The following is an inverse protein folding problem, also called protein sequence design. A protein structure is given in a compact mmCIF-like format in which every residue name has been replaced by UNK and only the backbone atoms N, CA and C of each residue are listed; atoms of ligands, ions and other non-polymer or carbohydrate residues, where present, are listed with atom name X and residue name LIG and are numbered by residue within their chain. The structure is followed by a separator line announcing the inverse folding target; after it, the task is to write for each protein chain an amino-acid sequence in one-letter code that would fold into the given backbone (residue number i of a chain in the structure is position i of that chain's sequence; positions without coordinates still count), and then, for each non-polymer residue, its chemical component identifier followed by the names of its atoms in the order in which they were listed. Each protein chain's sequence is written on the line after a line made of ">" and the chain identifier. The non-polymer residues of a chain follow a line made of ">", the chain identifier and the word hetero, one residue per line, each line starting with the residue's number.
data_IF_314447324911
#
_entry.id   IF_314447324911
#
_cell.length_a   1.000
_cell.length_b   1.000
_cell.length_c   1.000
_cell.angle_alpha   90.00
_cell.angle_beta   90.00
_cell.angle_gamma   90.00
#
_symmetry.space_group_name_H-M   'P 1'
#
loop_
_entity.id
_entity.type
_entity.pdbx_description
1 polymer ?
#
# COMPACT_ATOMS: atom_id res chain seq x y z
N UNK A 1 3.26 -30.34 -11.18
CA UNK A 1 2.69 -31.20 -12.16
C UNK A 1 1.08 -30.83 -12.22
N UNK A 2 0.25 -30.49 -13.54
CA UNK A 2 -0.56 -30.37 -13.43
C UNK A 2 -1.12 -28.76 -14.58
N UNK A 3 -2.58 -28.96 -14.72
CA UNK A 3 -2.93 -27.69 -16.33
C UNK A 3 -1.99 -26.03 -15.50
N UNK A 4 -1.77 -25.85 -14.75
CA UNK A 4 -1.20 -24.68 -14.11
C UNK A 4 0.26 -25.21 -14.22
N UNK A 5 0.84 -25.46 -14.75
CA UNK A 5 2.52 -25.88 -14.56
C UNK A 5 3.21 -24.79 -14.94
N UNK A 6 4.11 -24.08 -13.39
CA UNK A 6 4.91 -22.78 -13.70
C UNK A 6 6.38 -23.26 -13.71
N UNK A 7 7.07 -22.59 -14.88
CA UNK A 7 8.60 -22.98 -14.83
C UNK A 7 9.34 -22.07 -13.81
N UNK A 8 10.66 -22.16 -13.39
CA UNK A 8 11.37 -21.14 -12.81
C UNK A 8 12.18 -20.25 -13.47
N UNK A 9 10.80 -18.85 -14.16
CA UNK A 9 11.70 -17.71 -14.97
C UNK A 9 12.34 -16.59 -13.56
N UNK A 10 12.06 -16.91 -12.39
CA UNK A 10 12.76 -15.36 -11.93
C UNK A 10 14.26 -15.76 -11.43
N UNK A 11 14.99 -16.56 -12.06
CA UNK A 11 16.76 -16.30 -12.27
C UNK A 11 17.07 -16.30 -13.09
N UNK A 12 16.27 -15.87 -14.14
CA UNK A 12 16.88 -15.09 -15.40
C UNK A 12 17.35 -13.60 -15.18
N UNK A 13 18.78 -13.29 -15.02
CA UNK A 13 19.17 -12.59 -14.46
C UNK A 13 19.63 -11.42 -15.84
N UNK A 14 19.44 -12.25 -17.05
CA UNK A 14 19.34 -11.27 -18.45
C UNK A 14 18.56 -10.53 -18.56
N UNK A 15 17.27 -11.14 -17.84
CA UNK A 15 15.86 -9.80 -18.44
C UNK A 15 15.75 -9.09 -17.34
N UNK A 16 16.30 -8.49 -16.36
CA UNK A 16 15.86 -7.68 -15.52
C UNK A 16 16.58 -5.92 -15.83
N UNK A 17 15.99 -5.05 -15.73
CA UNK A 17 16.08 -3.63 -16.16
C UNK A 17 16.19 -3.54 -18.17
N UNK A 18 15.53 -4.56 -18.39
CA UNK A 18 15.41 -5.05 -19.94
C UNK A 18 13.61 -4.45 -20.31
N UNK A 19 13.30 -4.09 -21.07
CA UNK A 19 12.04 -4.16 -21.38
C UNK A 19 11.08 -4.74 -21.20
N UNK A 20 11.87 -6.56 -21.29
CA UNK A 20 11.39 -7.60 -20.83
C UNK A 20 10.68 -7.96 -19.69
N UNK A 21 10.99 -7.46 -18.56
CA UNK A 21 11.20 -7.62 -17.32
C UNK A 21 9.91 -7.46 -16.52
N UNK A 22 8.85 -6.55 -17.24
CA UNK A 22 7.71 -6.56 -16.66
C UNK A 22 6.78 -8.13 -17.06
N UNK A 23 7.39 -8.90 -18.01
CA UNK A 23 6.75 -10.26 -17.93
C UNK A 23 6.72 -11.35 -17.01
N UNK A 24 7.98 -10.65 -16.23
CA UNK A 24 8.48 -11.51 -14.65
C UNK A 24 7.24 -11.32 -14.05
N UNK A 25 6.70 -9.89 -14.06
CA UNK A 25 5.62 -9.55 -13.06
C UNK A 25 4.40 -10.00 -13.62
N UNK A 26 4.22 -10.62 -14.72
CA UNK A 26 2.40 -10.81 -14.86
C UNK A 26 2.59 -12.40 -14.90
N UNK A 27 1.28 -12.98 -14.95
CA UNK A 27 0.88 -14.58 -14.75
C UNK A 27 1.71 -14.90 -16.10
N UNK A 28 2.33 -16.23 -15.63
CA UNK A 28 3.43 -17.04 -16.91
C UNK A 28 2.34 -17.43 -17.84
N UNK A 29 1.14 -18.03 -17.56
CA UNK A 29 -0.14 -18.33 -18.12
C UNK A 29 -1.34 -18.72 -17.85
N UNK A 30 -1.99 -18.20 -18.55
CA UNK A 30 -3.66 -17.15 -18.98
C UNK A 30 -4.61 -18.28 -17.84
N UNK A 31 -3.80 -19.22 -17.90
CA UNK A 31 -4.81 -20.50 -16.93
C UNK A 31 -5.20 -19.88 -15.41
N UNK A 32 -4.32 -18.84 -15.23
CA UNK A 32 -4.43 -18.43 -13.21
C UNK A 32 -5.99 -17.28 -13.50
N UNK A 33 -5.40 -16.49 -14.56
CA UNK A 33 -6.48 -15.53 -14.53
C UNK A 33 -7.94 -16.25 -15.66
N UNK A 34 -7.76 -17.05 -16.17
CA UNK A 34 -9.17 -17.86 -16.45
C UNK A 34 -10.06 -18.81 -15.30
N UNK A 35 -8.93 -19.41 -14.60
CA UNK A 35 -9.15 -20.16 -13.36
C UNK A 35 -10.05 -18.81 -12.10
N UNK A 36 -9.19 -18.03 -12.07
CA UNK A 36 -10.22 -16.44 -11.35
C UNK A 36 -11.46 -16.14 -12.00
N UNK A 37 -11.49 -16.04 -13.24
CA UNK A 37 -12.60 -16.04 -13.81
C UNK A 37 -13.69 -16.91 -13.69
N UNK A 38 -13.67 -18.25 -13.48
CA UNK A 38 -14.34 -19.25 -13.17
C UNK A 38 -14.46 -19.30 -11.57
N UNK A 39 -14.01 -18.91 -11.23
CA UNK A 39 -13.65 -19.42 -9.75
C UNK A 39 -15.10 -17.89 -9.21
N UNK A 40 -14.87 -16.78 -9.73
CA UNK A 40 -15.87 -15.55 -9.52
C UNK A 40 -17.15 -15.96 -9.95
N UNK A 41 -17.42 -16.81 -10.63
CA UNK A 41 -18.83 -16.99 -11.31
C UNK A 41 -19.25 -17.83 -10.61
N UNK A 42 -18.49 -18.60 -9.83
CA UNK A 42 -19.38 -19.14 -8.60
C UNK A 42 -19.24 -18.91 -7.08
N UNK A 43 -18.83 -17.93 -7.02
CA UNK A 43 -18.68 -16.39 -5.87
C UNK A 43 -17.30 -17.38 -4.68
N UNK A 44 -16.72 -17.88 -5.75
CA UNK A 44 -15.58 -18.13 -4.61
C UNK A 44 -14.14 -17.53 -4.42
N UNK A 45 -13.88 -16.95 -3.37
CA UNK A 45 -12.71 -16.35 -3.07
C UNK A 45 -11.54 -16.98 -2.57
N UNK A 46 -10.33 -16.78 -2.95
CA UNK A 46 -9.19 -17.37 -2.64
C UNK A 46 -7.83 -16.69 -2.02
N UNK A 47 -7.18 -16.87 -0.59
CA UNK A 47 -6.40 -16.35 0.28
C UNK A 47 -5.51 -17.54 -0.46
N UNK A 48 -4.44 -17.05 -0.45
CA UNK A 48 -2.52 -17.74 -0.56
C UNK A 48 -2.00 -17.43 0.41
N UNK A 49 -1.60 -18.57 1.04
CA UNK A 49 -0.76 -18.84 2.04
C UNK A 49 0.51 -18.91 1.39
N UNK A 50 1.71 -18.44 0.70
CA UNK A 50 2.98 -19.02 0.30
C UNK A 50 4.22 -19.19 0.88
N UNK A 51 4.61 -20.55 1.21
CA UNK A 51 5.65 -20.89 2.36
C UNK A 51 6.78 -21.29 1.51
N UNK A 52 7.73 -20.64 0.97
CA UNK A 52 8.85 -21.17 0.27
C UNK A 52 10.20 -20.31 0.44
N UNK A 53 11.37 -21.59 0.22
CA UNK A 53 13.07 -20.76 0.43
C UNK A 53 12.85 -20.77 -0.45
N UNK A 54 12.25 -20.68 -2.04
CA UNK A 54 12.76 -20.46 -3.54
C UNK A 54 11.71 -19.64 -4.04
N UNK A 55 12.26 -19.45 -5.63
CA UNK A 55 10.99 -19.16 -6.58
C UNK A 55 9.93 -19.62 -6.63
N UNK A 56 8.79 -18.94 -6.53
CA UNK A 56 7.40 -19.68 -6.10
C UNK A 56 6.29 -19.21 -7.09
N UNK A 57 7.40 -18.17 -8.35
CA UNK A 57 5.93 -17.46 -8.67
C UNK A 57 5.04 -16.83 -8.04
N UNK A 58 4.86 -15.88 -7.37
CA UNK A 58 4.01 -15.35 -7.02
C UNK A 58 2.91 -14.31 -7.68
N UNK A 59 3.43 -13.95 -8.95
CA UNK A 59 3.01 -13.02 -9.66
C UNK A 59 1.77 -14.13 -10.53
N UNK A 60 2.08 -14.84 -10.79
CA UNK A 60 0.82 -16.24 -11.54
C UNK A 60 -0.15 -16.29 -10.30
N UNK A 61 0.33 -16.87 -8.57
CA UNK A 61 -0.21 -17.42 -7.69
C UNK A 61 -1.14 -16.29 -7.51
N UNK A 62 -0.94 -15.11 -6.81
CA UNK A 62 -1.19 -13.50 -6.24
C UNK A 62 -2.44 -13.18 -7.40
N UNK A 63 -2.45 -13.30 -8.82
CA UNK A 63 -3.46 -13.02 -9.56
C UNK A 63 -4.68 -14.18 -9.21
N UNK A 64 -4.89 -15.03 -9.02
CA UNK A 64 -6.04 -15.62 -8.72
C UNK A 64 -6.52 -14.96 -7.43
N UNK A 65 -5.80 -14.51 -6.08
CA UNK A 65 -6.06 -14.45 -4.93
C UNK A 65 -6.55 -12.64 -5.74
N UNK A 66 -6.07 -11.82 -6.18
CA UNK A 66 -6.63 -10.42 -6.69
C UNK A 66 -7.80 -10.31 -7.36
N UNK A 67 -8.26 -11.21 -8.37
CA UNK A 67 -9.16 -11.61 -9.26
C UNK A 67 -10.61 -11.85 -8.29
N UNK A 68 -10.26 -12.57 -7.42
CA UNK A 68 -11.17 -13.41 -6.75
C UNK A 68 -11.63 -12.30 -5.55
N UNK A 69 -10.86 -11.47 -5.50
CA UNK A 69 -11.36 -10.41 -4.00
C UNK A 69 -10.68 -11.13 -3.20
N UNK A 70 -9.46 -12.19 -2.94
CA UNK A 70 -8.88 -12.46 -1.56
C UNK A 70 -7.29 -11.87 -1.82
N UNK A 71 -6.36 -12.74 -0.88
CA UNK A 71 -5.42 -11.75 -0.16
C UNK A 71 -4.01 -12.95 -0.58
N UNK A 72 -2.53 -12.40 -0.95
CA UNK A 72 -1.88 -12.96 -0.70
C UNK A 72 -0.76 -13.00 0.61
N UNK A 73 -0.24 -13.85 0.87
CA UNK A 73 0.49 -13.85 2.27
C UNK A 73 1.82 -14.30 1.32
N UNK A 74 2.35 -14.25 1.66
CA UNK A 74 4.53 -14.44 1.49
C UNK A 74 4.95 -14.20 2.41
N UNK A 75 5.59 -15.98 3.08
CA UNK A 75 6.96 -15.72 3.34
C UNK A 75 7.99 -16.38 3.49
N UNK A 76 8.70 -15.71 2.73
CA UNK A 76 10.19 -16.15 2.30
C UNK A 76 10.59 -17.00 3.72
N UNK A 77 11.28 -18.09 3.14
CA UNK A 77 12.59 -18.63 4.36
C UNK A 77 11.79 -19.06 5.73
N UNK A 78 10.49 -19.77 5.44
CA UNK A 78 10.08 -19.47 6.87
C UNK A 78 9.71 -20.65 8.07
N UNK A 79 10.43 -19.81 8.59
CA UNK A 79 10.86 -20.74 10.26
C UNK A 79 10.09 -20.82 11.52
N UNK A 80 9.20 -21.87 11.60
CA UNK A 80 8.22 -21.67 13.00
C UNK A 80 8.40 -20.73 14.11
N UNK A 81 9.89 -20.75 14.53
CA UNK A 81 10.34 -20.01 15.67
C UNK A 81 10.19 -18.97 15.49
N UNK A 82 10.68 -18.22 14.34
CA UNK A 82 10.19 -16.93 14.42
C UNK A 82 9.13 -16.22 13.44
N UNK A 83 8.69 -16.83 12.89
CA UNK A 83 7.22 -16.77 12.03
C UNK A 83 5.89 -17.16 12.23
N UNK A 84 5.98 -18.30 12.80
CA UNK A 84 4.95 -19.30 13.81
C UNK A 84 3.68 -18.27 14.16
N UNK A 85 4.08 -17.00 15.24
CA UNK A 85 3.21 -15.92 15.72
C UNK A 85 2.29 -15.23 14.94
N UNK A 86 3.32 -15.30 13.73
CA UNK A 86 2.73 -13.83 12.64
C UNK A 86 1.92 -14.84 12.07
N UNK A 87 2.35 -15.80 11.52
CA UNK A 87 1.42 -16.92 10.54
C UNK A 87 -0.28 -16.91 11.68
N UNK A 88 0.09 -17.52 12.53
CA UNK A 88 -1.30 -17.98 13.56
C UNK A 88 -2.37 -16.52 13.66
N UNK A 89 -1.87 -15.35 14.04
CA UNK A 89 -2.60 -14.61 13.81
C UNK A 89 -3.05 -13.60 12.58
N UNK A 90 -2.21 -13.65 11.51
CA UNK A 90 -2.77 -13.32 10.09
C UNK A 90 -3.96 -13.93 9.88
N UNK A 91 -3.44 -15.86 10.18
CA UNK A 91 -4.69 -16.46 9.40
C UNK A 91 -5.80 -16.65 10.63
N UNK A 92 -5.83 -16.08 11.81
CA UNK A 92 -6.79 -15.68 12.94
C UNK A 92 -7.58 -14.87 12.33
N UNK A 93 -7.09 -13.64 12.01
CA UNK A 93 -7.53 -12.53 11.69
C UNK A 93 -8.10 -13.00 10.12
N UNK A 94 -8.39 -13.75 9.79
CA UNK A 94 -8.41 -14.11 8.01
C UNK A 94 -9.82 -14.63 8.22
N UNK A 95 -9.84 -15.55 9.26
CA UNK A 95 -11.23 -16.50 9.57
C UNK A 95 -11.76 -15.77 10.11
N UNK A 96 -11.18 -14.79 11.03
CA UNK A 96 -12.34 -14.05 12.06
C UNK A 96 -12.87 -12.78 11.55
N UNK A 97 -12.10 -12.12 10.70
CA UNK A 97 -12.47 -10.52 10.37
C UNK A 97 -13.94 -10.59 9.90
N UNK A 98 -14.61 -9.23 9.14
CA UNK A 98 -15.85 -9.33 9.15
C UNK A 98 -15.85 -9.39 7.20
N UNK A 99 -16.41 -10.19 6.98
CA UNK A 99 -16.63 -10.90 5.69
C UNK A 99 -17.56 -10.52 4.99
N UNK A 100 -17.78 -9.99 4.01
CA UNK A 100 -19.03 -9.73 2.83
C UNK A 100 -18.85 -10.99 1.87
N UNK A 101 -19.61 -11.55 1.47
CA UNK A 101 -19.63 -12.94 0.58
C UNK A 101 -20.72 -12.69 -0.28
N UNK A 102 -20.55 -12.96 -2.04
CA UNK A 102 -21.03 -12.82 -2.85
C UNK A 102 -21.43 -11.41 -3.27
N UNK A 103 -20.12 -10.47 -3.07
CA UNK A 103 -20.73 -9.21 -3.11
C UNK A 103 -20.36 -8.71 -4.58
N UNK A 104 -21.19 -7.36 -4.67
CA UNK A 104 -21.22 -6.70 -6.29
C UNK A 104 -21.10 -5.28 -5.51
N UNK A 105 -20.09 -4.56 -6.04
CA UNK A 105 -19.99 -3.47 -5.61
C UNK A 105 -20.08 -2.20 -6.73
N UNK A 106 -21.13 -1.23 -6.89
CA UNK A 106 -21.14 -0.63 -7.79
C UNK A 106 -21.30 1.33 -7.90
N UNK A 107 -20.50 1.85 -8.26
CA UNK A 107 -20.31 2.98 -7.68
C UNK A 107 -21.16 4.24 -8.70
N UNK A 108 -21.89 5.31 -8.12
CA UNK A 108 -22.90 6.20 -8.94
C UNK A 108 -21.69 7.56 -8.40
N UNK A 109 -21.87 8.34 -9.69
CA UNK A 109 -21.46 10.01 -9.71
C UNK A 109 -22.27 10.76 -10.13
N UNK A 110 -22.50 12.02 -9.89
CA UNK A 110 -23.35 12.80 -10.26
C UNK A 110 -22.98 13.36 -12.12
N UNK A 111 -24.19 13.93 -12.70
CA UNK A 111 -24.17 14.13 -14.09
C UNK A 111 -22.50 14.96 -14.13
N UNK A 112 -22.05 14.69 -15.79
CA UNK A 112 -20.86 15.26 -15.74
C UNK A 112 -19.62 14.74 -15.65
N UNK A 113 -19.45 13.60 -14.57
CA UNK A 113 -18.25 12.89 -14.08
C UNK A 113 -18.81 11.84 -14.66
N UNK A 114 -17.69 10.70 -15.46
CA UNK A 114 -17.31 9.47 -15.50
C UNK A 114 -16.25 8.26 -14.55
N UNK A 115 -16.53 7.15 -14.85
CA UNK A 115 -15.28 6.76 -13.76
C UNK A 115 -14.35 6.02 -14.97
N UNK A 116 -12.79 6.22 -15.54
CA UNK A 116 -12.32 5.60 -16.68
C UNK A 116 -11.43 4.81 -16.03
N UNK A 117 -11.09 4.53 -14.32
CA UNK A 117 -10.40 2.67 -14.18
C UNK A 117 -10.62 2.48 -12.54
N UNK A 118 -10.41 1.61 -12.51
CA UNK A 118 -11.00 1.19 -11.16
C UNK A 118 -9.59 0.37 -10.46
N UNK A 119 -9.32 -0.16 -9.22
CA UNK A 119 -8.30 -0.10 -8.68
C UNK A 119 -8.27 -1.04 -7.35
N UNK A 120 -7.66 -2.09 -7.09
CA UNK A 120 -7.81 -3.04 -6.24
C UNK A 120 -8.21 -4.72 -6.39
N UNK A 121 -8.56 -5.54 -5.37
CA UNK A 121 -8.59 -7.09 -5.71
C UNK A 121 -10.14 -6.95 -6.13
N UNK A 122 -10.64 -7.30 -7.20
CA UNK A 122 -11.61 -7.62 -7.60
C UNK A 122 -11.97 -8.12 -9.02
N UNK A 123 -12.88 -8.69 -9.51
CA UNK A 123 -13.18 -8.99 -11.65
C UNK A 123 -14.10 -7.84 -11.56
N UNK A 124 -14.06 -7.40 -13.20
CA UNK A 124 -14.80 -6.28 -13.74
C UNK A 124 -15.65 -7.41 -14.27
N UNK A 125 -17.17 -7.47 -14.27
CA UNK A 125 -18.48 -8.00 -14.67
C UNK A 125 -18.84 -7.06 -16.16
N UNK A 126 -18.84 -5.95 -15.73
CA UNK A 126 -18.82 -5.47 -16.63
C UNK A 126 -18.73 -3.50 -16.79
N UNK A 127 -18.55 -2.75 -17.42
CA UNK A 127 -17.83 -1.19 -17.35
C UNK A 127 -17.86 -0.82 -15.89
N UNK A 128 -19.18 -0.92 -15.22
CA UNK A 128 -19.66 -0.16 -13.61
C UNK A 128 -19.56 -1.48 -12.34
N UNK A 129 -19.30 -2.78 -12.78
CA UNK A 129 -20.23 -3.78 -12.05
C UNK A 129 -18.69 -4.60 -11.33
N UNK A 130 -18.24 -4.14 -10.07
CA UNK A 130 -17.23 -5.22 -9.62
C UNK A 130 -17.41 -6.22 -9.01
N UNK A 131 -17.51 -7.35 -9.16
CA UNK A 131 -17.84 -8.46 -8.59
C UNK A 131 -16.27 -8.65 -7.29
N UNK A 132 -16.98 -9.28 -6.32
CA UNK A 132 -16.32 -9.37 -5.19
C UNK A 132 -16.82 -10.63 -4.63
N UNK A 133 -16.02 -11.80 -5.20
CA UNK A 133 -16.72 -13.24 -4.33
C UNK A 133 -16.43 -13.24 -3.07
N UNK A 134 -15.40 -12.80 -2.25
CA UNK A 134 -15.34 -12.44 -0.90
C UNK A 134 -14.43 -11.20 -0.93
N UNK A 135 -15.28 -10.29 -0.15
CA UNK A 135 -14.08 -9.17 0.79
C UNK A 135 -14.78 -8.25 1.76
N UNK A 136 -13.33 -8.48 2.39
CA UNK A 136 -13.33 -7.81 3.90
C UNK A 136 -13.26 -6.76 4.25
N UNK A 137 -13.45 -5.79 5.69
CA UNK A 137 -13.50 -5.03 6.33
C UNK A 137 -11.68 -4.00 6.14
N UNK A 138 -10.66 -4.94 5.91
CA UNK A 138 -8.66 -4.56 5.82
C UNK A 138 -8.82 -4.07 4.11
N UNK A 139 -9.62 -4.18 3.39
CA UNK A 139 -9.54 -3.92 1.47
C UNK A 139 -10.32 -2.38 1.60
N UNK A 140 -9.39 -1.92 0.19
CA UNK A 140 -9.67 -0.63 -0.13
C UNK A 140 -9.34 -0.24 -1.85
N UNK A 141 -10.30 0.27 -2.23
CA UNK A 141 -10.36 0.33 -3.46
C UNK A 141 -10.41 1.77 -3.93
N UNK A 142 -9.38 2.10 -5.04
CA UNK A 142 -9.44 3.45 -5.53
C UNK A 142 -10.08 3.38 -6.84
N UNK A 143 -10.53 4.57 -7.83
CA UNK A 143 -10.98 4.75 -8.98
C UNK A 143 -10.28 6.33 -9.27
N UNK A 144 -10.29 6.12 -11.16
CA UNK A 144 -10.10 7.30 -11.57
C UNK A 144 -11.59 7.85 -12.03
N UNK A 145 -11.56 9.20 -11.72
CA UNK A 145 -12.85 10.10 -12.33
C UNK A 145 -12.02 10.83 -13.58
N UNK A 146 -13.36 11.08 -14.46
CA UNK A 146 -12.69 12.30 -15.56
C UNK A 146 -14.52 12.93 -15.70
N UNK A 147 -13.86 13.94 -16.13
CA UNK A 147 -14.96 15.12 -16.70
C UNK A 147 -15.45 14.64 -17.60
N UNK A 148 -16.78 13.97 -17.94
CA UNK A 148 -17.48 13.93 -19.46
C UNK A 148 -18.17 15.14 -20.34
N UNK A 149 -18.20 16.38 -19.47
CA UNK A 149 -18.62 17.74 -19.41
C UNK A 149 -17.48 18.36 -19.04
N UNK A 150 -17.70 19.44 -19.65
CA UNK A 150 -16.46 20.75 -20.19
C UNK A 150 -17.05 21.71 -18.41
N UNK A 151 -17.81 21.88 -18.44
CA UNK A 151 -18.23 21.86 -16.71
C UNK A 151 -19.33 22.01 -15.95
N UNK A 152 -19.12 21.80 -14.92
CA UNK A 152 -19.95 21.12 -14.17
C UNK A 152 -21.03 22.26 -13.45
N UNK A 153 -22.03 22.38 -13.96
CA UNK A 153 -23.29 23.67 -13.78
C UNK A 153 -23.65 23.24 -11.97
N UNK A 154 -23.66 21.86 -11.46
CA UNK A 154 -24.26 21.62 -9.93
C UNK A 154 -22.82 21.94 -9.41
N UNK A 155 -23.34 23.44 -8.67
CA UNK A 155 -22.42 23.63 -7.52
C UNK A 155 -22.10 22.28 -6.57
N UNK A 156 -22.30 21.08 -6.19
CA UNK A 156 -21.92 19.70 -5.85
C UNK A 156 -22.32 18.57 -6.74
N UNK A 157 -21.34 17.86 -5.87
CA UNK A 157 -21.23 16.45 -6.75
C UNK A 157 -21.79 15.59 -5.28
N UNK A 158 -22.25 13.96 -5.77
CA UNK A 158 -22.64 13.14 -5.25
C UNK A 158 -22.16 11.99 -5.86
N UNK A 159 -21.34 11.17 -4.60
CA UNK A 159 -20.63 9.92 -5.20
C UNK A 159 -21.79 8.83 -4.17
N UNK A 160 -22.14 7.67 -4.91
CA UNK A 160 -22.65 6.95 -4.01
C UNK A 160 -22.43 5.27 -4.36
N UNK A 161 -21.93 5.01 -3.43
CA UNK A 161 -21.04 3.60 -3.66
C UNK A 161 -21.88 2.38 -2.81
N UNK A 162 -22.40 1.83 -3.73
CA UNK A 162 -23.75 0.43 -2.92
C UNK A 162 -22.72 -1.35 -3.27
N UNK A 163 -22.71 -1.26 -2.21
CA UNK A 163 -22.05 -3.01 -1.86
C UNK A 163 -23.20 -3.50 -1.52
N UNK A 164 -23.78 -4.44 -2.60
CA UNK A 164 -24.25 -5.88 -2.62
C UNK A 164 -24.10 -6.86 -2.05
N UNK A 165 -24.18 -7.74 -0.77
CA UNK A 165 -23.85 -8.64 -0.43
C UNK A 165 -24.41 -9.19 0.58
N UNK A 166 -24.02 -10.64 0.34
CA UNK A 166 -24.21 -11.85 1.88
C UNK A 166 -23.56 -11.88 2.85
N UNK A 167 -24.45 -11.06 4.48
CA UNK A 167 -23.25 -11.63 5.85
C UNK A 167 -23.41 -12.48 6.09
N UNK A 168 -21.96 -12.99 6.69
CA UNK A 168 -22.05 -14.60 7.11
C UNK A 168 -22.81 -14.98 7.84
N UNK A 169 -24.09 -14.68 8.61
CA UNK A 169 -24.87 -15.13 9.08
C UNK A 169 -26.40 -15.36 8.01
N UNK A 170 -26.39 -15.14 6.72
CA UNK A 170 -26.99 -15.63 5.49
C UNK A 170 -28.02 -14.58 4.85
N UNK A 171 -27.86 -13.59 5.64
CA UNK A 171 -28.74 -12.35 5.28
C UNK A 171 -28.03 -11.31 3.96
N UNK A 172 -29.11 -11.00 2.99
CA UNK A 172 -28.19 -9.96 1.75
C UNK A 172 -28.78 -8.55 2.49
N UNK A 173 -27.48 -7.94 2.30
CA UNK A 173 -27.78 -6.82 2.55
C UNK A 173 -27.36 -5.72 1.80
N UNK A 174 -26.99 -4.58 1.78
CA UNK A 174 -27.05 -3.77 0.79
C UNK A 174 -26.39 -2.30 2.03
N UNK A 175 -25.32 -2.03 2.09
CA UNK A 175 -24.37 -1.10 2.30
C UNK A 175 -24.22 -0.16 1.50
N UNK A 176 -24.59 1.23 1.50
CA UNK A 176 -24.78 2.34 1.01
C UNK A 176 -23.93 3.78 1.90
N UNK A 177 -22.47 4.16 0.95
CA UNK A 177 -22.11 5.00 1.39
C UNK A 177 -22.18 6.08 0.31
N UNK A 178 -22.53 7.57 0.80
CA UNK A 178 -22.94 8.56 0.18
C UNK A 178 -22.02 9.94 0.49
N UNK A 179 -21.13 10.30 -0.64
CA UNK A 179 -20.27 11.23 -0.24
C UNK A 179 -20.82 12.66 -1.37
N UNK A 180 -20.86 13.81 -0.79
CA UNK A 180 -20.57 15.32 -1.36
C UNK A 180 -19.70 15.77 -1.55
N UNK A 181 -19.18 16.09 -2.87
CA UNK A 181 -18.32 16.97 -3.18
C UNK A 181 -18.53 19.01 -3.25
N UNK A 182 -18.26 19.89 -2.89
CA UNK A 182 -18.36 20.76 -3.31
C UNK A 182 -17.14 21.07 -5.19
N UNK A 183 -18.07 20.94 -5.81
CA UNK A 183 -17.77 22.35 -7.09
C UNK A 183 -16.85 23.64 -7.21
N UNK A 184 -15.77 23.44 -7.47
CA UNK A 184 -14.93 24.67 -7.25
C UNK A 184 -14.61 25.24 -8.25
N UNK A 185 -14.39 26.45 -9.16
CA UNK A 185 -14.20 27.42 -10.02
C UNK A 185 -12.71 27.69 -10.23
N UNK A 186 -12.25 28.24 -9.14
CA UNK A 186 -11.09 28.30 -8.60
C UNK A 186 -10.01 27.27 -8.67
N UNK A 187 -8.63 27.43 -8.96
CA UNK A 187 -7.90 26.02 -8.78
C UNK A 187 -6.87 26.56 -7.41
N UNK A 188 -6.99 27.77 -6.86
CA UNK A 188 -6.39 27.71 -5.86
C UNK A 188 -7.64 27.19 -4.56
N UNK A 189 -8.85 27.30 -5.02
CA UNK A 189 -9.60 26.58 -3.98
C UNK A 189 -9.56 24.95 -4.12
N UNK A 190 -9.27 24.58 -5.32
CA UNK A 190 -9.30 22.99 -5.48
C UNK A 190 -7.55 22.59 -4.59
N UNK A 191 -6.78 23.02 -5.14
CA UNK A 191 -5.35 23.18 -4.26
C UNK A 191 -5.64 22.97 -2.56
N UNK A 192 -6.57 24.23 -2.13
CA UNK A 192 -6.76 23.73 -0.76
C UNK A 192 -7.30 22.60 -0.02
N UNK A 193 -8.12 22.09 -1.17
CA UNK A 193 -9.32 20.54 -0.57
C UNK A 193 -8.57 19.80 -1.14
N UNK A 194 -7.20 19.57 -1.61
CA UNK A 194 -6.78 18.57 -1.83
C UNK A 194 -6.61 17.49 -1.10
N UNK A 195 -6.74 16.23 -0.89
CA UNK A 195 -6.41 15.15 0.09
C UNK A 195 -4.93 15.05 -0.82
N UNK A 196 -3.95 14.74 0.22
CA UNK A 196 -3.02 13.97 -0.06
C UNK A 196 -2.96 12.48 0.10
N UNK A 197 -3.49 12.04 1.43
CA UNK A 197 -3.85 10.80 1.38
C UNK A 197 -4.11 9.93 0.37
N UNK A 198 -5.44 10.28 0.02
CA UNK A 198 -6.20 10.41 -1.51
C UNK A 198 -5.47 9.90 -2.08
N UNK A 199 -4.39 11.15 -2.67
CA UNK A 199 -3.74 10.79 -4.16
C UNK A 199 -2.61 9.84 -3.72
N UNK A 200 -1.69 10.06 -2.74
CA UNK A 200 -0.82 8.88 -2.72
C UNK A 200 -1.22 7.53 -2.74
N UNK A 201 -2.50 7.92 -2.30
CA UNK A 201 -3.22 5.90 -2.51
C UNK A 201 -3.12 5.30 -3.68
N UNK A 202 -3.91 6.72 -4.97
CA UNK A 202 -4.45 6.16 -6.28
C UNK A 202 -2.67 6.35 -6.75
N UNK A 203 -1.75 7.24 -6.85
CA UNK A 203 -0.44 7.02 -7.42
C UNK A 203 0.24 6.08 -7.17
N UNK A 204 -0.01 5.46 -5.74
CA UNK A 204 0.77 3.91 -5.42
C UNK A 204 0.09 2.88 -6.53
N UNK A 205 -1.00 2.87 -6.47
CA UNK A 205 -1.86 1.90 -7.52
C UNK A 205 -1.76 1.78 -8.46
N UNK A 206 -1.19 3.02 -9.45
CA UNK A 206 -1.55 3.37 -10.75
C UNK A 206 0.50 3.08 -10.82
N UNK A 207 1.12 3.27 -10.18
CA UNK A 207 2.60 3.56 -10.22
C UNK A 207 2.92 1.57 -10.40
N UNK A 208 2.53 0.83 -9.34
CA UNK A 208 2.35 -0.49 -9.68
C UNK A 208 1.62 -1.04 -11.12
N UNK A 209 0.64 -0.83 -11.03
CA UNK A 209 -0.14 -1.14 -12.93
C UNK A 209 0.78 -0.78 -13.37
N UNK A 210 1.47 0.48 -13.47
CA UNK A 210 2.34 0.72 -14.37
C UNK A 210 3.65 0.07 -14.50
N UNK A 211 3.89 -1.03 -13.43
CA UNK A 211 4.94 -1.70 -13.91
C UNK A 211 4.99 -3.18 -14.39
N UNK A 212 3.70 -3.49 -14.40
CA UNK A 212 3.14 -4.38 -15.61
C UNK A 212 3.37 -4.41 -16.74
N UNK A 213 3.33 -3.11 -17.24
CA UNK A 213 3.59 -2.98 -18.76
C UNK A 213 4.75 -2.33 -19.34
N UNK A 214 5.70 -1.67 -18.20
CA UNK A 214 6.74 -1.09 -18.22
C UNK A 214 7.95 -0.91 -17.47
N UNK A 215 8.69 -0.77 -18.02
CA UNK A 215 10.51 -0.82 -16.87
C UNK A 215 9.79 -0.28 -15.38
N UNK A 216 10.75 -0.57 -14.59
CA UNK A 216 10.60 -0.19 -13.26
C UNK A 216 10.52 1.70 -13.27
N UNK A 217 11.87 2.11 -13.80
CA UNK A 217 12.29 3.83 -13.76
C UNK A 217 11.17 4.06 -14.69
N UNK A 218 10.89 3.94 -15.76
CA UNK A 218 9.49 4.16 -16.36
C UNK A 218 8.44 4.44 -15.51
N UNK A 219 7.89 3.42 -14.86
CA UNK A 219 6.64 3.81 -14.14
C UNK A 219 7.35 4.50 -12.52
N UNK A 220 8.47 4.94 -12.08
CA UNK A 220 8.78 5.88 -11.19
C UNK A 220 9.21 7.38 -11.10
N UNK A 221 9.38 7.22 -12.77
CA UNK A 221 9.61 8.76 -13.73
C UNK A 221 7.80 9.11 -13.90
N UNK A 222 7.11 8.22 -14.38
CA UNK A 222 6.10 8.61 -14.67
C UNK A 222 4.91 9.36 -13.38
N UNK A 223 5.49 8.72 -11.97
CA UNK A 223 4.98 9.19 -10.49
C UNK A 223 5.98 10.22 -10.55
N UNK A 224 6.87 10.68 -10.44
CA UNK A 224 7.24 11.69 -10.64
C UNK A 224 7.02 13.00 -11.63
N UNK A 225 6.75 12.84 -12.24
CA UNK A 225 6.42 13.40 -13.66
C UNK A 225 4.94 13.85 -13.40
N UNK A 226 4.00 13.28 -13.03
CA UNK A 226 2.68 13.45 -12.10
C UNK A 226 2.92 14.31 -11.34
N UNK A 227 3.53 14.70 -10.31
CA UNK A 227 3.57 15.02 -8.98
C UNK A 227 4.40 16.67 -9.81
N UNK A 228 5.33 16.58 -10.47
CA UNK A 228 6.18 17.99 -10.92
C UNK A 228 5.15 18.52 -11.58
N UNK A 229 4.36 17.79 -12.16
CA UNK A 229 2.95 18.64 -13.23
C UNK A 229 2.25 19.19 -12.35
N UNK A 230 1.89 18.64 -11.21
CA UNK A 230 0.91 19.36 -10.33
C UNK A 230 1.42 20.60 -9.31
N UNK A 231 2.81 20.37 -9.04
CA UNK A 231 3.26 21.14 -8.82
C UNK A 231 3.52 22.51 -9.01
N UNK A 232 4.37 22.74 -10.35
CA UNK A 232 4.23 23.51 -11.33
C UNK A 232 2.84 24.06 -11.51
N UNK A 233 1.92 23.65 -12.07
CA UNK A 233 0.84 24.14 -11.97
C UNK A 233 0.11 25.03 -10.98
N UNK A 234 0.67 24.66 -9.91
CA UNK A 234 0.52 25.66 -8.55
C UNK A 234 1.21 26.94 -8.62
N UNK A 235 2.60 26.22 -9.34
CA UNK A 235 3.67 27.67 -9.11
C UNK A 235 3.11 28.75 -10.07
N UNK A 236 2.65 28.23 -10.97
CA UNK A 236 2.23 29.16 -12.22
C UNK A 236 0.55 30.13 -12.09
N UNK A 237 0.07 29.75 -10.53
CA UNK A 237 -0.91 30.71 -10.25
C UNK A 237 -0.33 31.83 -9.91
N UNK A 238 0.74 31.54 -8.69
CA UNK A 238 1.02 32.69 -8.21
C UNK A 238 2.83 33.30 -8.49
N UNK A 239 2.69 33.08 -9.70
CA UNK A 239 3.88 33.33 -10.19
C UNK A 239 4.04 35.21 -10.13
N UNK A 240 3.10 35.31 -10.48
CA UNK A 240 2.89 36.76 -10.23
C UNK A 240 3.29 37.85 -9.34
N UNK A 241 2.37 37.20 -8.27
CA UNK A 241 2.68 37.71 -6.64
C UNK A 241 3.73 37.15 -5.40
N UNK A 242 4.57 36.59 -6.32
CA UNK A 242 5.72 36.74 -5.61
C UNK A 242 6.83 36.43 -6.54
N UNK A 243 7.85 37.59 -6.77
CA UNK A 243 8.99 37.96 -7.23
C UNK A 243 9.85 37.02 -6.35
N UNK A 244 10.03 35.81 -6.11
CA UNK A 244 10.43 34.73 -4.87
C UNK A 244 11.64 34.17 -6.28
N UNK A 245 12.26 34.67 -6.12
CA UNK A 245 13.62 33.94 -6.89
C UNK A 245 13.82 32.50 -6.36
N UNK A 246 13.57 31.49 -6.72
CA UNK A 246 14.81 30.37 -6.50
C UNK A 246 13.87 28.96 -4.98
N UNK A 247 12.70 29.92 -4.91
CA UNK A 247 11.86 29.18 -3.86
C UNK A 247 10.90 28.07 -4.21
N UNK A 248 11.00 26.76 -3.64
CA UNK A 248 9.86 25.86 -4.34
C UNK A 248 8.13 26.35 -3.40
N UNK A 249 7.67 26.85 -4.27
CA UNK A 249 6.39 27.05 -4.01
C UNK A 249 5.13 25.63 -3.97
N UNK A 250 4.57 25.53 -3.26
CA UNK A 250 3.98 24.69 -3.27
C UNK A 250 2.51 24.84 -2.33
N UNK A 251 1.31 24.00 -2.31
CA UNK A 251 0.31 24.14 -1.24
C UNK A 251 0.37 23.40 0.32
N UNK A 252 -0.20 24.27 0.86
CA UNK A 252 -0.32 23.45 2.49
C UNK A 252 -0.48 22.42 2.63
N UNK A 253 -2.12 21.86 1.73
CA UNK A 253 -2.51 20.41 1.73
C UNK A 253 -1.38 19.09 1.05
N UNK A 254 -1.00 19.57 0.33
CA UNK A 254 0.56 18.79 -0.62
C UNK A 254 1.57 19.08 -0.03
N UNK A 255 1.73 19.59 1.31
CA UNK A 255 3.37 19.72 1.74
C UNK A 255 4.13 18.47 2.08
N UNK A 256 3.38 17.18 2.39
CA UNK A 256 3.79 15.67 2.16
C UNK A 256 3.79 15.06 1.36
N UNK A 257 3.31 15.48 -0.21
CA UNK A 257 2.79 14.44 -1.43
C UNK A 257 4.79 14.60 -2.20
N UNK A 258 5.34 15.57 -2.13
CA UNK A 258 6.65 15.31 -2.61
C UNK A 258 6.98 13.73 -1.78
N UNK A 259 7.54 13.84 -0.61
CA UNK A 259 7.77 13.39 0.64
C UNK A 259 7.56 11.34 0.48
N UNK A 260 6.27 11.26 -0.38
CA UNK A 260 5.25 10.28 -0.45
C UNK A 260 5.63 9.80 -1.85
N UNK A 261 6.12 10.29 -2.33
CA UNK A 261 6.28 10.25 -3.95
C UNK A 261 7.86 9.60 -3.75
N UNK A 262 8.87 10.00 -3.35
CA UNK A 262 10.10 9.64 -2.86
C UNK A 262 10.09 8.23 -2.07
N UNK A 263 9.06 8.41 -1.02
CA UNK A 263 9.26 7.12 -0.30
C UNK A 263 8.18 5.63 -0.97
N UNK A 264 7.24 6.53 -1.96
CA UNK A 264 6.99 5.47 -3.22
C UNK A 264 7.57 4.80 -4.13
N UNK A 265 8.65 5.53 -4.75
CA UNK A 265 9.41 5.10 -5.31
C UNK A 265 10.59 4.22 -4.97
N UNK A 266 10.92 4.28 -3.43
CA UNK A 266 11.85 3.62 -3.20
C UNK A 266 11.14 2.13 -1.95
N UNK A 267 9.70 1.95 -2.18
CA UNK A 267 8.78 0.77 -1.73
C UNK A 267 9.37 -0.17 -2.77
N UNK A 268 9.36 -1.21 -2.04
CA UNK A 268 9.99 -2.60 -2.63
C UNK A 268 8.88 -3.29 -4.02
N UNK A 269 7.69 -2.74 -4.52
CA UNK A 269 7.14 -2.74 -5.65
C UNK A 269 8.11 -1.95 -6.97
N UNK A 270 8.70 -0.75 -6.34
CA UNK A 270 9.08 0.34 -7.49
C UNK A 270 10.59 0.54 -7.67
N UNK A 271 11.53 0.21 -6.23
CA UNK A 271 12.65 0.05 -6.25
C UNK A 271 13.47 -0.76 -7.01
N UNK A 272 14.39 -0.55 -6.96
CA UNK A 272 15.66 -0.91 -8.55
C UNK A 272 15.72 -2.40 -8.18
N UNK A 273 16.94 -3.09 -9.46
CA UNK A 273 16.95 -4.09 -9.99
C UNK A 273 16.80 -5.44 -9.27
N UNK A 274 17.35 -6.42 -9.57
CA UNK A 274 17.73 -7.64 -9.18
C UNK A 274 18.20 -7.69 -7.37
N UNK A 275 19.37 -7.13 -7.48
CA UNK A 275 20.02 -7.45 -6.14
C UNK A 275 19.12 -6.63 -5.16
N UNK A 276 18.24 -5.69 -4.84
CA UNK A 276 17.12 -4.59 -4.36
C UNK A 276 16.51 -5.40 -3.82
N UNK A 277 15.70 -6.56 -4.66
CA UNK A 277 14.68 -7.29 -4.19
C UNK A 277 14.24 -8.42 -5.43
N UNK A 278 13.65 -9.52 -4.65
CA UNK A 278 13.84 -10.89 -5.19
C UNK A 278 12.03 -10.42 -5.99
N UNK A 279 11.75 -11.21 -7.00
CA UNK A 279 10.98 -11.06 -7.62
C UNK A 279 9.73 -11.02 -7.02
N UNK A 280 9.33 -12.01 -5.92
CA UNK A 280 8.14 -13.03 -5.31
C UNK A 280 7.79 -11.90 -4.05
N UNK A 281 8.89 -11.25 -3.75
CA UNK A 281 9.13 -10.26 -2.61
C UNK A 281 8.60 -8.96 -3.57
N UNK A 282 8.67 -8.67 -4.47
CA UNK A 282 8.23 -7.44 -5.34
C UNK A 282 6.67 -7.79 -5.48
N UNK A 283 6.34 -9.07 -6.23
CA UNK A 283 5.19 -9.23 -6.55
C UNK A 283 4.10 -9.20 -5.17
N UNK A 284 4.47 -9.88 -4.21
CA UNK A 284 3.56 -9.69 -3.02
C UNK A 284 3.47 -8.54 -2.23
N UNK A 285 4.91 -7.52 -2.64
CA UNK A 285 4.64 -6.26 -2.01
C UNK A 285 3.58 -5.68 -2.78
N UNK A 286 3.45 -5.59 -4.16
CA UNK A 286 2.66 -5.00 -4.97
C UNK A 286 1.29 -5.13 -5.09
N UNK A 287 1.17 -6.69 -5.09
CA UNK A 287 -0.34 -7.17 -4.49
C UNK A 287 -0.71 -6.70 -3.33
N UNK A 288 0.11 -6.68 -1.72
CA UNK A 288 -0.51 -6.08 -0.75
C UNK A 288 -0.84 -4.42 -0.95
N UNK A 289 0.29 -3.92 -1.36
CA UNK A 289 -0.27 -2.85 -1.40
C UNK A 289 -1.29 -2.05 -2.60
N UNK A 290 -2.04 -2.74 -3.32
CA UNK A 290 -2.69 -2.93 -4.18
C UNK A 290 -4.42 -2.92 -3.32
N UNK A 291 -4.04 -3.70 -2.59
CA UNK A 291 -5.78 -3.73 -1.53
C UNK A 291 -5.70 -2.85 -0.27
N UNK A 292 -4.49 -2.42 0.01
CA UNK A 292 -4.59 -1.32 1.41
C UNK A 292 -5.22 -0.48 1.62
N UNK A 293 -5.79 0.00 2.74
CA UNK A 293 -6.46 1.16 3.60
C UNK A 293 -5.51 2.32 3.02
N UNK A 294 -5.82 3.51 2.88
CA UNK A 294 -4.94 5.11 2.85
C UNK A 294 -4.47 4.79 4.39
N UNK A 295 -4.61 4.58 5.69
CA UNK A 295 -4.21 4.59 6.57
C UNK A 295 -2.60 3.92 6.74
N UNK A 296 -3.16 2.52 6.75
CA UNK A 296 -2.04 1.59 6.64
C UNK A 296 -1.06 2.09 5.57
N UNK A 297 -1.27 2.00 4.25
CA UNK A 297 -0.88 2.63 3.10
C UNK A 297 0.67 3.68 3.65
N UNK A 298 0.28 4.54 3.90
CA UNK A 298 1.02 5.65 4.40
C UNK A 298 1.50 5.40 5.79
N UNK A 299 0.86 4.70 6.29
CA UNK A 299 2.04 3.98 7.71
C UNK A 299 3.11 2.95 6.77
N UNK A 300 3.03 2.13 5.74
CA UNK A 300 3.91 1.40 4.84
C UNK A 300 5.00 2.06 4.16
N UNK A 301 4.88 3.14 3.76
CA UNK A 301 5.05 4.35 2.92
C UNK A 301 6.22 5.05 3.67
N UNK A 302 5.89 6.03 5.12
CA UNK A 302 6.39 6.67 5.80
C UNK A 302 6.18 6.20 7.08
N UNK A 303 7.25 4.61 7.86
CA UNK A 303 6.91 4.46 9.10
C UNK A 303 6.64 5.50 10.04
N UNK A 304 6.83 4.81 11.56
CA UNK A 304 7.58 5.25 13.10
C UNK A 304 8.11 5.29 13.07
N UNK A 305 9.22 6.21 13.24
CA UNK A 305 10.19 5.64 14.54
C UNK A 305 10.40 6.84 15.84
N UNK A 306 10.35 5.86 16.51
CA UNK A 306 10.18 6.26 18.09
C UNK A 306 11.37 5.99 18.78
N UNK A 307 11.94 7.22 19.02
CA UNK A 307 12.70 6.99 20.61
C UNK A 307 12.46 6.76 21.87
N UNK A 308 12.63 5.52 22.35
CA UNK A 308 12.17 4.80 23.82
C UNK A 308 13.09 5.02 25.09
N UNK A 309 14.40 4.88 24.69
CA UNK A 309 15.07 5.02 25.93
C UNK A 309 14.81 6.09 27.10
N UNK A 310 15.19 6.81 26.31
CA UNK A 310 14.14 8.72 26.94
C UNK A 310 12.99 8.42 28.25
N UNK A 311 12.20 7.67 28.05
CA UNK A 311 10.86 7.07 29.01
C UNK A 311 10.75 5.86 29.46
N UNK A 312 11.69 4.97 29.09
CA UNK A 312 12.26 3.89 30.21
C UNK A 312 12.88 4.22 31.34
N UNK A 313 13.80 5.56 31.26
CA UNK A 313 14.36 5.80 32.31
C UNK A 313 13.86 6.61 33.10
N UNK A 314 12.32 6.94 32.41
CA UNK A 314 11.81 8.09 33.99
C UNK A 314 10.69 7.34 34.89
N UNK A 315 11.31 8.02 36.00
CA UNK A 315 10.94 7.00 37.20
C UNK A 315 9.08 7.58 37.52
N UNK A 316 8.55 8.44 36.54
CA UNK A 316 7.35 8.57 37.06
C UNK A 316 6.21 8.95 35.53
N UNK A 317 5.72 7.77 34.79
CA UNK A 317 5.09 8.08 33.64
C UNK A 317 3.68 8.60 34.31
N UNK A 318 3.37 9.89 34.47
CA UNK A 318 2.25 10.18 33.96
C UNK A 318 1.36 9.75 33.20
N UNK A 319 0.03 10.16 33.08
CA UNK A 319 -0.32 9.27 31.88
C UNK A 319 -0.25 10.92 30.22
N UNK A 320 -0.08 11.92 30.75
CA UNK A 320 -0.05 13.13 29.82
C UNK A 320 1.69 12.91 28.71
N UNK A 321 2.50 11.95 29.52
CA UNK A 321 4.15 11.50 29.15
C UNK A 321 3.65 11.05 27.78
N UNK A 322 2.76 9.92 27.64
CA UNK A 322 2.17 8.89 26.71
C UNK A 322 1.59 9.65 25.31
N UNK A 323 1.60 11.24 25.03
CA UNK A 323 1.63 11.77 24.33
C UNK A 323 2.89 12.66 23.66
N UNK A 324 4.02 12.68 24.67
CA UNK A 324 4.83 13.13 23.82
C UNK A 324 5.99 11.56 23.72
N UNK A 325 5.37 10.42 24.33
CA UNK A 325 5.85 8.97 23.36
C UNK A 325 5.25 8.83 22.29
N UNK A 326 4.76 9.49 21.55
CA UNK A 326 4.45 9.10 20.05
C UNK A 326 5.03 10.41 19.36
N UNK A 327 6.38 10.87 19.70
CA UNK A 327 7.19 12.25 19.08
C UNK A 327 7.84 11.08 18.05
N UNK A 328 7.36 11.44 16.96
CA UNK A 328 7.70 10.73 15.54
C UNK A 328 8.94 11.42 15.25
N UNK A 329 9.97 10.48 15.16
CA UNK A 329 11.57 11.59 14.76
C UNK A 329 11.19 10.27 12.82
N UNK A 330 12.09 11.91 12.49
CA UNK A 330 12.08 11.85 10.81
C UNK A 330 13.05 10.91 10.55
N UNK A 331 12.49 9.84 9.23
CA UNK A 331 13.40 9.20 9.14
C UNK A 331 14.75 9.23 8.11
N UNK A 332 16.03 9.65 8.85
CA UNK A 332 17.61 10.12 8.81
C UNK A 332 18.29 9.36 9.54
N UNK A 333 19.08 8.29 8.63
CA UNK A 333 20.23 8.58 9.77
C UNK A 333 21.21 9.19 10.81
N UNK A 334 20.50 10.37 10.78
CA UNK A 334 20.78 11.77 11.69
C UNK A 334 19.98 11.20 13.11
N UNK A 335 18.74 10.81 12.80
CA UNK A 335 17.98 10.81 13.69
C UNK A 335 18.21 9.16 14.67
N UNK A 336 18.99 8.70 14.39
CA UNK A 336 19.72 7.44 15.59
C UNK A 336 21.16 7.93 16.31
N UNK A 337 21.33 7.88 17.09
CA UNK A 337 22.24 7.70 18.61
C UNK A 337 22.51 6.66 18.38
N UNK A 338 23.64 6.06 18.47
CA UNK A 338 24.79 4.92 18.74
C UNK A 338 24.27 4.84 20.18
N UNK A 339 23.31 5.54 20.98
CA UNK A 339 23.12 5.49 22.35
C UNK A 339 21.52 5.12 22.84
N UNK A 340 21.23 5.08 21.79
CA UNK A 340 19.39 5.26 21.72
C UNK A 340 19.05 3.31 21.71
N UNK A 341 17.99 4.15 21.97
CA UNK A 341 16.78 2.56 21.63
C UNK A 341 15.87 2.83 20.88
N UNK A 342 15.21 2.79 19.61
CA UNK A 342 13.92 2.28 19.01
C UNK A 342 13.39 1.79 18.71
N UNK A 343 11.97 2.34 18.18
CA UNK A 343 11.09 1.37 17.50
C UNK A 343 10.60 1.81 15.93
N UNK A 344 10.93 1.21 15.30
CA UNK A 344 10.47 1.15 13.72
C UNK A 344 8.92 0.52 13.79
N UNK A 345 7.98 0.89 13.38
CA UNK A 345 6.68 0.64 12.89
C UNK A 345 6.19 0.68 11.82
N UNK A 346 5.71 -0.09 10.65
CA UNK A 346 5.29 0.06 9.29
C UNK A 346 3.89 -0.18 9.66
N UNK A 347 3.40 -0.66 10.76
CA UNK A 347 2.40 -2.10 10.41
C UNK A 347 2.58 -3.64 10.04
N UNK A 348 3.48 -3.75 8.97
CA UNK A 348 3.79 -5.27 9.10
C UNK A 348 5.04 -5.68 9.60
N UNK A 349 6.29 -4.85 10.02
CA UNK A 349 6.91 -4.99 10.76
C UNK A 349 7.01 -4.19 11.88
N UNK A 350 7.60 -4.75 13.10
CA UNK A 350 8.02 -4.42 14.32
C UNK A 350 9.44 -4.58 14.41
N UNK A 351 10.29 -3.09 14.39
CA UNK A 351 11.63 -3.30 14.70
C UNK A 351 12.22 -2.61 15.80
N UNK A 352 12.73 -3.19 16.57
CA UNK A 352 13.47 -2.60 17.92
C UNK A 352 15.13 -2.59 17.48
N UNK A 353 15.37 -1.23 17.35
CA UNK A 353 16.66 -0.81 17.39
C UNK A 353 17.69 -0.80 18.37
N UNK A 354 18.75 -1.46 18.19
CA UNK A 354 19.42 -0.96 19.84
C UNK A 354 21.04 -0.42 19.65
N UNK A 355 21.24 1.28 19.71
CA UNK A 355 22.29 1.50 19.72
C UNK A 355 23.93 0.82 20.19
N UNK A 356 24.62 0.64 18.86
CA UNK A 356 26.12 -0.41 19.95
C UNK A 356 26.51 0.30 21.17
N UNK A 357 25.90 1.76 21.48
CA UNK A 357 26.91 1.90 22.83
C UNK A 357 25.36 2.01 23.76
N UNK A 358 24.27 1.48 23.77
CA UNK A 358 23.46 1.70 24.36
C UNK A 358 23.47 0.69 26.07
N UNK A 359 23.31 1.46 27.49
CA UNK A 359 23.65 1.10 28.26
C UNK A 359 23.22 -0.20 28.63
N UNK A 360 24.38 -1.15 29.10
CA UNK A 360 24.06 -2.70 29.24
C UNK A 360 23.30 -2.82 30.38
N UNK A 361 23.19 -2.23 31.12
CA UNK A 361 21.53 -2.43 32.53
C UNK A 361 20.66 -2.37 31.76
N UNK A 362 20.17 -1.66 30.50
CA UNK A 362 19.21 -1.54 30.06
C UNK A 362 18.96 -2.59 28.70
N UNK A 363 19.38 -2.74 28.23
CA UNK A 363 19.51 -3.91 27.24
C UNK A 363 19.99 -5.57 28.76
N UNK A 364 20.09 -5.93 29.88
CA UNK A 364 19.85 -6.67 30.59
C UNK A 364 18.76 -6.75 31.12
N UNK A 365 17.90 -5.50 31.72
CA UNK A 365 16.55 -5.31 32.26
C UNK A 365 15.39 -5.90 30.58
N UNK A 366 16.01 -5.36 29.70
CA UNK A 366 14.88 -6.03 28.67
C UNK A 366 15.05 -7.19 27.82
N UNK A 367 16.11 -7.58 27.83
CA UNK A 367 16.47 -8.74 27.28
C UNK A 367 16.88 -10.15 28.23
N UNK A 368 17.31 -9.79 28.91
CA UNK A 368 17.81 -10.43 30.33
C UNK A 368 19.41 -10.70 29.58
N UNK A 369 20.38 -11.24 30.92
CA UNK A 369 21.44 -11.13 30.91
C UNK A 369 22.49 -11.92 29.70
N UNK A 370 22.21 -12.84 29.26
CA UNK A 370 23.02 -13.45 27.83
C UNK A 370 22.72 -12.91 26.99
N UNK A 371 21.48 -12.02 26.25
CA UNK A 371 21.56 -11.12 24.67
C UNK A 371 21.99 -10.04 25.21
N UNK A 372 22.46 -9.14 26.48
CA UNK A 372 23.11 -8.34 26.66
C UNK A 372 24.87 -8.51 26.08
N UNK A 373 25.35 -9.69 26.54
CA UNK A 373 26.36 -10.48 26.49
C UNK A 373 27.05 -10.26 25.39
N UNK A 374 25.79 -10.83 24.41
CA UNK A 374 25.91 -10.68 22.61
C UNK A 374 25.81 -9.52 21.95
N UNK A 375 25.29 -8.66 22.40
CA UNK A 375 25.11 -7.18 22.10
C UNK A 375 26.41 -6.16 22.25
N UNK A 376 27.15 -6.60 23.58
CA UNK A 376 28.53 -5.93 24.43
C UNK A 376 29.57 -6.56 23.16
N UNK A 377 29.35 -7.53 22.15
CA UNK A 377 30.45 -8.34 21.55
C UNK A 377 30.76 -7.70 19.72
N UNK A 378 29.30 -6.87 19.74
CA UNK A 378 29.63 -6.37 18.75
C UNK A 378 29.71 -4.41 18.50
#
# INVERSE_FOLDING_TARGET
>A
MGVGRLKLRGHDLHVYGTDKEHKLRLPEDTFYKQMAADLTKFQIGVNIYAFSDKYTDIASLGTVAKYTGGQGYYYPSFQSGIHGEKLRHELARDLTRETAWEAVMRIRCGKGIGFTSYHGNFMLRSTDLLALPAVDCDKAYAMQLSFEETLLTNQTVYFQVALLYTASCGERHIRVHTAAAPVVADLGAMYRLADTSAIVSLLCRLAIEKTLTNKLEDARNSLQLRILKALREYRNLYAVQHQLGARMIYPESLKFLCLYGLALSKSVPLKGGYADAQLDERCAAGFTMMALPVKKLLKLLYPSLIRIDEFLLKPSAQTDDFKNIVKRLPLVAESLDSRGLYVYDDSFRFVIWFGRMLSPDIARNLLGPDFASELSRV
#
